data_IF_596909824657
#
_entry.id   IF_596909824657
#
_cell.length_a   1.000
_cell.length_b   1.000
_cell.length_c   1.000
_cell.angle_alpha   90.00
_cell.angle_beta   90.00
_cell.angle_gamma   90.00
#
_symmetry.space_group_name_H-M   'P 1'
#
loop_
_entity.id
_entity.type
_entity.pdbx_description
1 polymer ?
#
# COMPACT_ATOMS: atom_id res chain seq x y z
N UNK A 1 27.38 9.13 -37.65
CA UNK A 1 26.25 9.52 -37.79
C UNK A 1 25.81 8.89 -36.78
N UNK A 2 25.25 9.62 -35.52
CA UNK A 2 24.43 9.03 -33.80
C UNK A 2 23.16 8.51 -33.79
N UNK A 3 22.87 7.51 -33.41
CA UNK A 3 21.22 7.17 -32.97
C UNK A 3 20.11 7.71 -33.66
N UNK A 4 19.58 6.73 -33.78
CA UNK A 4 18.00 6.96 -33.35
C UNK A 4 17.37 5.17 -32.83
N UNK A 5 17.36 5.15 -32.07
CA UNK A 5 17.02 3.90 -31.06
C UNK A 5 15.44 4.54 -30.79
N UNK A 6 14.47 3.83 -31.37
CA UNK A 6 13.06 3.82 -31.83
C UNK A 6 12.05 4.06 -30.19
N UNK A 7 12.49 4.14 -29.16
CA UNK A 7 12.07 3.71 -27.62
C UNK A 7 10.72 4.34 -27.85
N UNK A 8 9.89 3.05 -27.32
CA UNK A 8 8.73 2.35 -27.54
C UNK A 8 7.77 3.69 -26.87
N UNK A 9 6.75 4.21 -27.78
CA UNK A 9 6.05 4.84 -26.96
C UNK A 9 4.80 4.20 -26.03
N UNK A 10 5.09 4.00 -24.87
CA UNK A 10 4.43 3.62 -24.10
C UNK A 10 3.24 4.54 -23.77
N UNK A 11 2.62 4.67 -24.85
CA UNK A 11 0.98 5.49 -25.06
C UNK A 11 -0.06 4.48 -24.54
N UNK A 12 -0.47 4.53 -23.18
CA UNK A 12 -1.34 3.58 -22.74
C UNK A 12 -2.16 4.48 -21.60
N UNK A 13 -2.46 5.82 -21.84
CA UNK A 13 -3.61 6.83 -21.06
C UNK A 13 -4.49 6.33 -21.42
N UNK A 14 -5.28 5.39 -20.81
CA UNK A 14 -7.01 5.49 -20.95
C UNK A 14 -7.10 5.19 -19.32
N UNK A 15 -8.19 6.40 -19.34
CA UNK A 15 -8.51 7.07 -17.99
C UNK A 15 -9.51 6.89 -17.09
N UNK A 16 -9.25 6.38 -16.34
CA UNK A 16 -10.22 6.68 -14.64
C UNK A 16 -9.28 6.33 -13.75
N UNK A 17 -9.04 6.96 -13.17
CA UNK A 17 -8.89 7.29 -11.76
C UNK A 17 -8.30 6.75 -10.85
N UNK A 18 -7.65 5.31 -11.35
CA UNK A 18 -6.52 4.59 -10.33
C UNK A 18 -5.30 4.70 -10.72
N UNK A 19 -4.61 4.53 -9.03
CA UNK A 19 -3.16 4.81 -9.31
C UNK A 19 -2.38 3.68 -9.83
N UNK A 20 -1.55 3.39 -10.91
CA UNK A 20 -0.62 2.15 -11.26
C UNK A 20 0.24 1.57 -10.06
N UNK A 21 0.53 0.28 -10.25
CA UNK A 21 1.63 -0.47 -9.17
C UNK A 21 1.58 -1.27 -9.76
N UNK A 22 3.26 -1.74 -9.82
CA UNK A 22 3.84 -3.11 -10.25
C UNK A 22 2.71 -4.42 -9.73
N UNK A 23 3.02 -5.20 -10.10
CA UNK A 23 2.58 -6.80 -9.95
C UNK A 23 2.46 -7.11 -7.99
N UNK A 24 4.26 -6.77 -7.50
CA UNK A 24 4.35 -7.14 -6.44
C UNK A 24 4.10 -6.29 -5.37
N UNK A 25 4.15 -4.75 -5.60
CA UNK A 25 3.22 -3.88 -5.31
C UNK A 25 1.52 -4.49 -4.83
N UNK A 26 0.78 -4.69 -6.08
CA UNK A 26 -0.52 -4.61 -6.06
C UNK A 26 -0.75 -6.35 -4.80
N UNK A 27 -0.22 -7.44 -4.85
CA UNK A 27 0.30 -8.22 -4.05
C UNK A 27 0.38 -8.16 -2.82
N UNK A 28 1.56 -7.33 -2.27
CA UNK A 28 1.44 -6.47 -0.85
C UNK A 28 0.00 -5.95 -0.44
N UNK A 29 -0.52 -5.05 -1.72
CA UNK A 29 -1.78 -4.68 -1.10
C UNK A 29 -3.03 -5.25 -0.85
N UNK A 30 -2.94 -6.52 -1.27
CA UNK A 30 -4.14 -7.25 -1.07
C UNK A 30 -3.62 -8.53 0.38
N UNK A 31 -2.44 -8.51 0.09
CA UNK A 31 -2.13 -9.18 1.29
C UNK A 31 -1.78 -8.79 2.76
N UNK A 32 -1.58 -7.16 2.70
CA UNK A 32 -2.29 -6.42 4.03
C UNK A 32 -3.41 -6.55 4.82
N UNK A 33 -4.50 -6.87 3.64
CA UNK A 33 -5.75 -6.59 3.75
C UNK A 33 -6.30 -8.13 4.92
N UNK A 34 -5.20 -9.27 4.88
CA UNK A 34 -5.61 -9.97 6.16
C UNK A 34 -5.55 -9.23 7.43
N UNK A 35 -4.83 -7.82 7.88
CA UNK A 35 -4.88 -7.78 8.84
C UNK A 35 -5.83 -6.54 8.93
N UNK A 36 -6.63 -6.42 8.15
CA UNK A 36 -7.39 -5.19 7.94
C UNK A 36 -8.71 -5.10 9.17
N UNK A 37 -8.04 -4.64 10.24
CA UNK A 37 -9.70 -4.06 11.38
C UNK A 37 -10.97 -4.48 10.64
N UNK A 38 -11.21 -3.32 9.30
CA UNK A 38 -12.04 -2.95 8.46
C UNK A 38 -12.98 -4.35 8.28
N UNK A 39 -12.25 -5.47 8.13
CA UNK A 39 -12.67 -6.24 7.81
C UNK A 39 -11.82 -7.01 5.99
N UNK A 40 -11.30 -8.00 5.63
CA UNK A 40 -10.43 -8.43 4.78
C UNK A 40 -11.57 -7.77 3.31
N UNK A 41 -12.29 -8.16 3.11
CA UNK A 41 -13.20 -8.42 2.30
C UNK A 41 -13.13 -6.56 1.71
N UNK A 42 -13.50 -5.87 2.10
CA UNK A 42 -13.85 -4.12 2.36
C UNK A 42 -12.63 -3.69 1.74
N UNK A 43 -11.15 -3.93 2.42
CA UNK A 43 -9.91 -3.35 2.39
C UNK A 43 -9.39 -4.04 1.48
N UNK A 44 -9.92 -5.32 0.67
CA UNK A 44 -9.56 -5.66 -1.02
C UNK A 44 -10.20 -4.72 -2.06
N UNK A 45 -11.99 -4.69 -1.55
CA UNK A 45 -12.45 -4.02 -2.57
C UNK A 45 -11.77 -2.74 -2.41
N UNK A 46 -11.35 -1.64 -1.87
CA UNK A 46 -10.72 -0.27 -1.38
C UNK A 46 -9.64 -0.65 -2.93
N UNK A 47 -8.64 -1.38 -2.27
CA UNK A 47 -7.51 -1.81 -3.43
C UNK A 47 -7.42 -1.82 -4.57
N UNK A 48 -9.00 -2.63 -4.87
CA UNK A 48 -9.31 -2.73 -6.70
C UNK A 48 -10.04 -1.63 -6.85
N UNK A 49 -10.09 -0.54 -6.44
CA UNK A 49 -10.94 0.72 -6.68
C UNK A 49 -9.86 1.69 -6.86
N UNK A 50 -8.79 1.89 -6.16
CA UNK A 50 -7.92 2.38 -5.80
C UNK A 50 -6.42 2.27 -7.02
N UNK A 51 -6.22 0.94 -6.41
CA UNK A 51 -5.15 0.58 -7.90
C UNK A 51 -5.41 -0.20 -8.70
N UNK A 52 -4.58 -0.36 -9.58
CA UNK A 52 -4.45 -1.24 -10.73
C UNK A 52 -3.06 -1.55 -10.86
N UNK A 53 -2.87 -3.09 -11.59
CA UNK A 53 -1.71 -3.56 -12.04
C UNK A 53 -1.41 -2.95 -13.57
N UNK A 54 -0.20 -2.29 -13.15
CA UNK A 54 0.64 -1.49 -14.56
C UNK A 54 2.30 -1.14 -13.87
N UNK A 55 2.48 0.12 -14.48
CA UNK A 55 4.15 0.37 -13.77
C UNK A 55 4.47 0.29 -12.29
N UNK A 56 5.24 0.27 -12.49
CA UNK A 56 5.79 0.23 -10.13
C UNK A 56 5.77 2.01 -9.80
N UNK A 57 4.71 1.77 -9.04
CA UNK A 57 4.62 2.81 -8.41
C UNK A 57 5.85 3.66 -7.39
N UNK A 58 7.15 4.23 -7.95
CA UNK A 58 8.34 4.86 -6.58
C UNK A 58 8.07 5.59 -5.99
N UNK A 59 6.85 6.17 -5.77
CA UNK A 59 6.44 6.85 -4.87
C UNK A 59 5.07 6.11 -3.78
N UNK A 60 4.66 5.24 -4.09
CA UNK A 60 4.14 4.31 -3.39
C UNK A 60 4.84 3.77 -1.92
N UNK A 61 4.37 4.35 -0.40
CA UNK A 61 5.16 4.26 0.54
C UNK A 61 4.86 2.22 0.76
N UNK A 62 5.94 1.38 0.31
CA UNK A 62 6.05 -0.17 1.13
C UNK A 62 6.99 -0.22 1.76
N UNK A 63 6.43 -0.66 3.08
CA UNK A 63 7.24 -0.80 4.58
C UNK A 63 7.04 -2.21 4.69
N UNK A 64 8.53 -2.48 5.60
CA UNK A 64 7.86 -4.19 6.09
C UNK A 64 8.60 -3.92 7.37
N UNK A 65 7.86 -4.64 8.28
CA UNK A 65 8.42 -4.62 9.91
C UNK A 65 8.34 -5.56 10.30
N UNK A 66 8.81 -6.53 10.95
CA UNK A 66 8.62 -7.88 11.80
C UNK A 66 8.12 -8.95 10.94
N UNK A 67 8.47 -8.94 9.61
CA UNK A 67 8.15 -10.20 8.87
C UNK A 67 6.29 -9.77 8.37
N UNK A 68 6.10 -8.26 8.66
CA UNK A 68 4.66 -7.53 7.81
C UNK A 68 4.87 -6.56 7.10
N UNK A 69 4.88 -6.47 5.56
CA UNK A 69 4.97 -5.83 4.65
C UNK A 69 3.47 -5.42 4.51
N UNK A 70 3.57 -3.87 3.84
CA UNK A 70 2.22 -2.89 3.75
C UNK A 70 2.59 -2.15 2.67
N UNK A 71 1.85 -1.58 2.00
CA UNK A 71 2.32 -0.92 1.02
C UNK A 71 0.93 0.31 1.32
N UNK A 72 1.16 1.68 1.01
CA UNK A 72 0.59 3.00 0.86
C UNK A 72 -0.42 3.41 2.17
N UNK A 73 -1.66 3.90 2.52
CA UNK A 73 -2.24 4.62 3.79
C UNK A 73 -3.16 3.20 4.18
N UNK A 74 -2.79 3.14 5.42
CA UNK A 74 -2.96 1.72 6.05
C UNK A 74 -4.51 2.62 6.72
N UNK A 75 -5.49 1.93 6.12
CA UNK A 75 -7.23 2.06 6.37
C UNK A 75 -7.13 1.58 8.43
N UNK A 76 -6.89 2.35 9.35
CA UNK A 76 -6.94 2.38 10.58
C UNK A 76 -8.59 2.26 10.99
N UNK A 77 -8.67 1.43 11.41
CA UNK A 77 -10.00 1.06 12.72
C UNK A 77 -9.56 1.94 13.45
N UNK A 78 -10.91 1.72 14.49
CA UNK A 78 -11.13 3.01 15.40
C UNK A 78 -9.80 2.29 16.85
N UNK A 79 -9.38 0.99 16.65
CA UNK A 79 -9.21 0.39 18.09
C UNK A 79 -7.58 0.65 17.38
N UNK A 80 -7.78 0.21 16.30
CA UNK A 80 -5.77 0.36 15.77
C UNK A 80 -5.60 1.58 15.88
N UNK A 81 -6.25 2.78 15.61
CA UNK A 81 -5.58 4.45 15.72
C UNK A 81 -5.43 4.65 17.53
N UNK A 82 -6.66 3.61 18.35
CA UNK A 82 -6.12 4.18 19.56
C UNK A 82 -4.64 3.28 20.26
N UNK A 83 -4.83 1.72 19.31
CA UNK A 83 -2.84 1.25 19.64
C UNK A 83 -1.91 2.40 19.01
N UNK A 84 -1.80 3.04 18.03
CA UNK A 84 -1.18 3.80 17.83
C UNK A 84 -0.93 4.17 18.47
N UNK A 85 -1.79 5.72 18.53
CA UNK A 85 -1.67 6.39 19.79
C UNK A 85 -0.98 5.94 20.86
N UNK A 86 -1.26 5.09 21.43
CA UNK A 86 -0.96 4.22 23.03
C UNK A 86 0.73 3.80 22.44
N UNK A 87 0.94 3.57 21.36
CA UNK A 87 2.24 2.76 21.39
C UNK A 87 3.11 4.31 20.87
N UNK A 88 2.91 5.09 19.94
CA UNK A 88 3.46 6.36 20.19
C UNK A 88 4.16 6.75 21.18
N UNK A 89 3.27 7.04 22.09
CA UNK A 89 3.08 7.36 23.46
C UNK A 89 4.56 6.92 24.81
N UNK A 90 4.26 5.51 24.59
CA UNK A 90 5.38 4.83 24.58
C UNK A 90 6.65 4.71 24.20
N UNK A 91 6.49 5.63 22.94
CA UNK A 91 7.83 5.77 22.55
C UNK A 91 8.13 5.14 20.96
N UNK A 92 7.36 4.14 20.20
CA UNK A 92 7.32 4.30 19.17
C UNK A 92 7.22 4.25 18.07
N UNK A 93 8.03 4.61 17.13
CA UNK A 93 7.71 5.88 15.62
C UNK A 93 6.27 5.46 15.49
N UNK A 94 5.61 6.47 14.64
CA UNK A 94 4.13 6.59 14.23
C UNK A 94 4.47 5.22 13.15
N UNK A 95 5.67 5.46 12.34
CA UNK A 95 5.33 4.33 11.25
C UNK A 95 5.16 3.09 11.30
N UNK A 96 6.21 2.97 12.43
CA UNK A 96 6.47 1.29 13.09
C UNK A 96 5.17 0.82 13.88
N UNK A 97 4.32 2.11 14.83
CA UNK A 97 3.72 1.85 15.50
C UNK A 97 2.05 1.47 14.74
N UNK A 98 1.87 2.38 13.60
CA UNK A 98 0.92 1.77 12.25
C UNK A 98 1.16 0.44 11.70
N UNK A 99 2.05 0.08 11.54
CA UNK A 99 2.09 -1.49 11.10
C UNK A 99 2.42 -2.43 12.07
N UNK A 100 2.37 -2.43 12.99
CA UNK A 100 2.58 -2.96 14.34
C UNK A 100 0.88 -3.29 15.07
N UNK A 101 0.28 -2.46 15.21
CA UNK A 101 -1.02 -2.41 15.38
C UNK A 101 -1.88 -2.71 14.39
N UNK A 102 -1.71 -2.22 12.96
CA UNK A 102 -2.55 -3.29 12.17
C UNK A 102 -2.24 -4.65 12.21
N UNK A 103 -1.03 -4.83 12.54
CA UNK A 103 -0.52 -6.93 12.44
C UNK A 103 -1.75 -7.54 13.28
N UNK A 104 -1.98 -6.35 14.47
CA UNK A 104 -2.07 -7.16 15.49
C UNK A 104 -3.80 -7.18 15.92
N UNK A 105 -4.54 -6.46 14.90
CA UNK A 105 -6.04 -6.99 14.77
C UNK A 105 -6.88 -7.81 14.43
#
# INVERSE_FOLDING_TARGET
>A
MVLAAVGATAAGGDGSGKREVSQEQYDTLIAQCRYAGTGPAKCRAEVRRTYRVGNEDTALDCRAYAGVAVCGELRLSKAERQCVRESTEQGLSLRRAEVECYARS
#
